data_IF_005424311203
#
_entry.id   IF_005424311203
#
_cell.length_a   1.000
_cell.length_b   1.000
_cell.length_c   1.000
_cell.angle_alpha   90.00
_cell.angle_beta   90.00
_cell.angle_gamma   90.00
#
_symmetry.space_group_name_H-M   'P 1'
#
loop_
_entity.id
_entity.type
_entity.pdbx_description
1 polymer ?
#
# COMPACT_ATOMS: atom_id res chain seq x y z
N UNK A 1 -35.48 32.02 -9.21
CA UNK A 1 -34.96 30.29 -9.72
C UNK A 1 -33.20 30.36 -9.17
N UNK A 2 -33.61 30.40 -7.64
CA UNK A 2 -32.05 30.19 -7.04
C UNK A 2 -31.84 28.55 -7.30
N UNK A 3 -30.53 28.84 -8.16
CA UNK A 3 -30.16 27.26 -7.73
C UNK A 3 -29.21 27.41 -6.51
N UNK A 4 -30.14 26.61 -5.58
CA UNK A 4 -29.08 25.55 -4.55
C UNK A 4 -28.17 25.16 -5.31
N UNK A 5 -27.08 25.81 -4.86
CA UNK A 5 -25.30 24.80 -4.53
C UNK A 5 -25.69 24.24 -3.43
N UNK A 6 -25.90 22.70 -4.55
CA UNK A 6 -25.84 21.57 -3.55
C UNK A 6 -24.15 21.47 -2.81
N UNK A 7 -23.82 22.29 -2.08
CA UNK A 7 -22.58 22.52 -1.34
C UNK A 7 -22.16 20.90 -1.12
N UNK A 8 -21.49 19.78 -2.08
CA UNK A 8 -20.50 18.62 -1.44
C UNK A 8 -19.68 19.20 -0.37
N UNK A 9 -19.59 17.99 0.63
CA UNK A 9 -18.49 18.28 1.48
C UNK A 9 -17.44 17.57 0.47
N UNK A 10 -16.21 17.94 0.52
CA UNK A 10 -15.14 17.43 -0.02
C UNK A 10 -14.10 17.50 0.89
N UNK A 11 -13.66 16.00 0.87
CA UNK A 11 -12.85 14.93 1.52
C UNK A 11 -11.69 15.05 0.80
N UNK A 12 -10.05 15.03 1.39
CA UNK A 12 -9.00 15.11 0.54
C UNK A 12 -8.49 13.66 1.04
N UNK A 13 -7.71 12.88 0.48
CA UNK A 13 -7.21 11.83 1.08
C UNK A 13 -6.03 11.51 0.06
N UNK A 14 -5.10 10.99 0.82
CA UNK A 14 -3.49 10.89 0.28
C UNK A 14 -2.74 9.54 1.35
N UNK A 15 -1.93 9.10 0.22
CA UNK A 15 -1.15 8.09 0.82
C UNK A 15 0.31 8.01 -0.04
N UNK A 16 1.36 7.14 0.37
CA UNK A 16 2.45 6.92 -0.51
C UNK A 16 2.10 6.35 -1.78
N UNK A 17 3.04 6.39 -3.04
CA UNK A 17 2.59 5.49 -4.13
C UNK A 17 2.17 4.43 -4.09
N UNK A 18 3.31 3.06 -2.75
CA UNK A 18 3.08 1.77 -2.52
C UNK A 18 1.52 1.65 -1.92
N UNK A 19 0.77 2.61 -1.33
CA UNK A 19 0.24 2.49 -0.44
C UNK A 19 -1.09 2.43 -1.14
N UNK A 20 -1.28 3.24 -2.62
CA UNK A 20 -2.25 3.39 -3.98
C UNK A 20 -2.09 1.77 -4.23
N UNK A 21 -1.38 1.66 -4.95
CA UNK A 21 -1.04 0.44 -5.74
C UNK A 21 -1.60 -1.09 -5.33
N UNK A 22 -0.84 -1.53 -3.57
CA UNK A 22 -1.25 -2.45 -2.89
C UNK A 22 -2.68 -2.29 -1.81
N UNK A 23 -3.51 -1.19 -1.60
CA UNK A 23 -4.73 -1.19 -1.09
C UNK A 23 -5.57 -0.11 -1.35
N UNK A 24 -4.88 1.33 -1.05
CA UNK A 24 -5.64 2.38 -1.18
C UNK A 24 -6.90 2.62 -2.57
N UNK A 25 -6.41 2.36 -3.65
CA UNK A 25 -7.01 1.99 -4.92
C UNK A 25 -8.46 1.33 -4.75
N UNK A 26 -8.25 -0.05 -4.01
CA UNK A 26 -9.53 -0.85 -3.55
C UNK A 26 -10.43 -0.31 -2.45
N UNK A 27 -10.26 0.35 -1.67
CA UNK A 27 -10.36 1.03 -0.45
C UNK A 27 -11.10 3.17 -1.17
N UNK A 28 -10.88 3.37 -2.10
CA UNK A 28 -11.03 4.36 -2.81
C UNK A 28 -12.34 3.99 -3.69
N UNK A 29 -12.56 2.90 -3.90
CA UNK A 29 -14.01 1.94 -4.98
C UNK A 29 -14.81 1.99 -3.62
N UNK A 30 -14.69 1.29 -2.45
CA UNK A 30 -15.87 1.33 -1.75
C UNK A 30 -16.23 2.81 -1.25
N UNK A 31 -15.18 3.50 -0.60
CA UNK A 31 -15.49 4.44 0.19
C UNK A 31 -16.20 5.52 -1.05
N UNK A 32 -16.47 5.37 -2.23
CA UNK A 32 -16.78 6.62 -3.00
C UNK A 32 -17.96 5.76 -3.74
N UNK A 33 -18.67 4.20 -3.64
CA UNK A 33 -19.65 4.05 -3.70
C UNK A 33 -20.20 3.98 -2.32
N UNK A 34 -19.95 4.22 -1.12
CA UNK A 34 -20.96 4.51 -0.03
C UNK A 34 -21.03 5.91 0.52
N UNK A 35 -20.24 6.70 -0.25
CA UNK A 35 -20.64 8.39 0.05
C UNK A 35 -21.20 9.10 -0.79
N UNK A 36 -22.42 8.86 -0.88
CA UNK A 36 -23.15 9.71 -1.89
C UNK A 36 -23.38 11.03 -1.27
N UNK A 37 -22.98 12.64 -2.45
CA UNK A 37 -23.35 13.47 -1.89
C UNK A 37 -21.82 13.80 -2.18
N UNK A 38 -20.80 13.28 -1.52
CA UNK A 38 -19.32 14.13 -1.34
C UNK A 38 -18.52 14.06 -2.20
N UNK A 39 -17.61 14.91 -2.67
CA UNK A 39 -16.34 14.85 -3.54
C UNK A 39 -15.31 14.78 -2.78
N UNK A 40 -14.47 13.68 -3.57
CA UNK A 40 -13.47 13.09 -3.33
C UNK A 40 -11.92 13.51 -3.94
N UNK A 41 -11.11 14.10 -3.01
CA UNK A 41 -10.04 14.39 -4.09
C UNK A 41 -8.62 13.39 -3.12
N UNK A 42 -8.17 12.43 -4.02
CA UNK A 42 -6.97 11.83 -4.05
C UNK A 42 -5.66 11.91 -4.31
N UNK A 43 -4.59 11.68 -4.02
CA UNK A 43 -3.23 12.09 -4.18
C UNK A 43 -2.60 10.94 -3.55
N UNK A 44 -1.53 11.35 -4.44
CA UNK A 44 0.16 10.35 -3.68
C UNK A 44 1.09 11.47 -3.82
N UNK A 45 1.50 11.03 -2.43
CA UNK A 45 2.31 11.98 -1.83
C UNK A 45 3.46 11.44 -0.84
N UNK A 46 4.55 12.22 -1.60
CA UNK A 46 5.36 11.57 -0.45
C UNK A 46 5.67 11.63 1.51
N UNK A 47 5.91 11.19 2.06
CA UNK A 47 5.70 10.91 3.35
C UNK A 47 5.69 12.14 4.60
N UNK A 48 6.85 13.13 4.39
CA UNK A 48 7.01 13.92 4.70
C UNK A 48 5.96 15.19 4.72
N UNK A 49 5.04 15.51 3.00
CA UNK A 49 3.94 15.99 2.97
C UNK A 49 2.81 15.27 3.52
N UNK A 50 3.09 13.95 3.61
CA UNK A 50 1.70 13.87 4.47
C UNK A 50 1.60 14.61 5.74
N UNK A 51 2.33 14.40 6.34
CA UNK A 51 2.37 14.98 7.78
C UNK A 51 2.27 16.55 8.25
N UNK A 52 3.05 17.33 6.82
CA UNK A 52 2.52 18.43 6.87
C UNK A 52 1.18 19.22 6.34
N UNK A 53 0.89 18.42 5.22
CA UNK A 53 -0.83 18.83 4.42
C UNK A 53 -1.81 18.26 5.83
N UNK A 54 -1.52 17.70 6.85
CA UNK A 54 -2.72 17.38 8.12
C UNK A 54 -2.33 18.13 8.92
N UNK A 55 -1.44 18.81 9.35
CA UNK A 55 -0.99 20.07 10.09
C UNK A 55 -1.66 21.20 9.65
N UNK A 56 -1.35 21.40 8.78
CA UNK A 56 -1.93 22.51 7.98
C UNK A 56 -3.37 22.38 7.04
N UNK A 57 -4.31 21.64 7.65
CA UNK A 57 -5.48 21.29 7.28
C UNK A 57 -5.88 21.11 5.90
N UNK A 58 -4.69 21.00 4.79
CA UNK A 58 -5.05 21.04 3.59
C UNK A 58 -5.36 19.34 3.03
N UNK A 59 -5.16 18.41 4.03
CA UNK A 59 -5.45 17.10 3.72
C UNK A 59 -6.25 16.45 4.79
N UNK A 60 -7.20 15.83 4.62
CA UNK A 60 -8.57 15.11 5.69
C UNK A 60 -7.42 13.36 6.54
N UNK A 61 -7.33 12.72 5.64
CA UNK A 61 -6.89 11.57 5.63
C UNK A 61 -5.61 11.39 5.15
N UNK A 62 -4.53 10.81 5.74
CA UNK A 62 -3.47 10.24 5.72
C UNK A 62 -3.41 8.27 5.38
N UNK A 63 -2.88 7.75 4.45
CA UNK A 63 -2.19 6.51 4.69
C UNK A 63 -1.06 6.67 4.62
N UNK A 64 -0.01 5.69 5.30
CA UNK A 64 1.53 5.40 5.41
C UNK A 64 1.44 4.03 6.09
N UNK A 65 2.62 3.40 6.11
CA UNK A 65 3.33 2.35 6.31
C UNK A 65 3.63 2.79 7.78
N UNK A 66 4.21 4.15 8.22
CA UNK A 66 5.22 4.32 9.74
C UNK A 66 3.88 5.04 10.43
N UNK A 67 3.44 5.01 11.18
CA UNK A 67 2.48 5.77 12.14
C UNK A 67 3.03 7.66 11.90
N UNK A 68 2.42 8.62 11.48
CA UNK A 68 2.85 10.07 11.47
C UNK A 68 2.75 9.96 13.19
N UNK A 69 3.51 11.08 13.84
CA UNK A 69 3.56 11.13 15.22
C UNK A 69 3.19 12.48 15.03
N UNK A 70 2.08 12.81 15.99
CA UNK A 70 1.82 14.34 16.29
C UNK A 70 0.80 14.31 17.66
N UNK A 71 0.94 14.99 18.80
CA UNK A 71 0.00 14.86 19.74
C UNK A 71 -1.46 15.18 18.95
N UNK A 72 -1.72 15.96 17.54
CA UNK A 72 -2.47 16.56 17.14
C UNK A 72 -3.49 15.79 16.31
N UNK A 73 -2.46 14.49 15.84
CA UNK A 73 -3.40 13.62 15.06
C UNK A 73 -3.71 12.34 16.06
N UNK A 74 -4.45 11.38 15.53
CA UNK A 74 -5.44 10.76 15.31
C UNK A 74 -4.49 9.41 14.54
N UNK A 75 -3.55 8.14 14.69
CA UNK A 75 -2.97 7.51 13.93
C UNK A 75 -3.66 5.59 14.27
N UNK A 76 -4.16 5.04 13.55
CA UNK A 76 -4.75 4.29 13.43
C UNK A 76 -4.65 3.46 12.74
N UNK A 77 -3.91 1.89 13.33
CA UNK A 77 -3.58 0.82 12.30
C UNK A 77 -4.54 0.23 11.75
N UNK A 78 -4.80 0.43 10.11
CA UNK A 78 -5.84 -0.01 9.22
C UNK A 78 -5.56 -1.24 8.74
N UNK A 79 -5.10 -1.74 8.18
CA UNK A 79 -4.11 -3.01 7.87
C UNK A 79 -2.60 -3.90 7.70
N UNK A 80 -2.63 -4.81 7.22
CA UNK A 80 -1.53 -5.61 7.23
C UNK A 80 -1.19 -5.75 6.07
N UNK A 81 0.14 -5.10 5.07
CA UNK A 81 0.62 -5.67 3.85
C UNK A 81 1.23 -6.68 3.76
N UNK A 82 0.97 -8.24 3.18
CA UNK A 82 2.11 -9.07 3.23
C UNK A 82 2.96 -8.46 1.59
N UNK A 83 4.40 -8.78 1.93
CA UNK A 83 5.35 -8.63 0.91
C UNK A 83 5.99 -9.54 1.02
N UNK A 84 5.90 -10.04 -0.47
CA UNK A 84 6.65 -11.82 -0.76
C UNK A 84 7.99 -11.85 -1.64
N UNK A 85 8.98 -12.26 -1.00
CA UNK A 85 9.68 -12.21 -2.31
C UNK A 85 9.70 -13.27 -3.52
N UNK A 86 9.52 -12.86 -4.62
CA UNK A 86 9.45 -13.16 -6.03
C UNK A 86 10.42 -13.34 -6.96
N UNK A 87 10.36 -14.00 -7.59
CA UNK A 87 11.15 -13.87 -8.66
C UNK A 87 10.64 -14.78 -10.31
N UNK A 88 11.45 -13.85 -11.32
CA UNK A 88 10.94 -14.08 -12.69
C UNK A 88 11.48 -15.86 -13.11
N UNK A 89 12.62 -16.23 -12.44
CA UNK A 89 13.10 -17.73 -12.11
C UNK A 89 12.96 -18.53 -10.78
N UNK A 90 12.81 -19.78 -11.24
CA UNK A 90 13.01 -20.68 -10.15
C UNK A 90 14.54 -20.35 -9.37
N UNK A 91 14.46 -19.92 -8.06
CA UNK A 91 15.70 -20.36 -7.34
C UNK A 91 15.29 -19.80 -5.64
N UNK A 92 16.50 -19.54 -4.74
CA UNK A 92 16.27 -20.07 -3.84
C UNK A 92 16.54 -18.28 -3.20
N UNK A 93 16.11 -18.30 -1.69
CA UNK A 93 16.07 -16.72 -1.39
C UNK A 93 17.64 -16.06 -1.48
N UNK A 94 18.82 -16.51 -1.53
CA UNK A 94 20.13 -16.56 -1.71
C UNK A 94 20.44 -15.89 -3.09
N UNK A 95 19.68 -16.67 -3.64
CA UNK A 95 19.80 -16.54 -5.49
C UNK A 95 19.05 -14.98 -5.90
N UNK A 96 17.72 -14.72 -5.41
CA UNK A 96 16.95 -14.19 -5.78
C UNK A 96 17.37 -12.61 -5.34
N UNK A 97 18.17 -12.79 -4.32
CA UNK A 97 18.44 -11.24 -3.31
C UNK A 97 19.84 -11.17 -4.29
N UNK A 98 20.83 -11.67 -4.70
CA UNK A 98 21.91 -11.44 -4.65
C UNK A 98 22.21 -11.58 -6.61
N UNK A 99 20.90 -11.99 -7.34
CA UNK A 99 21.08 -12.17 -8.61
C UNK A 99 19.44 -10.98 -9.50
N UNK A 100 20.01 -9.76 -9.86
CA UNK A 100 18.95 -8.62 -10.55
C UNK A 100 17.95 -8.67 -9.61
N UNK A 101 18.56 -8.56 -8.24
CA UNK A 101 17.39 -7.88 -6.95
C UNK A 101 16.82 -6.49 -7.61
N UNK A 102 15.72 -6.16 -7.27
CA UNK A 102 14.97 -4.60 -7.91
C UNK A 102 14.68 -4.64 -5.96
N UNK A 103 15.26 -3.53 -5.62
CA UNK A 103 14.71 -3.09 -3.79
C UNK A 103 14.13 -1.88 -4.06
N UNK A 104 12.64 -2.42 -3.18
CA UNK A 104 11.23 -1.17 -3.81
C UNK A 104 11.53 -0.29 -2.29
N UNK A 105 11.27 0.86 -2.23
CA UNK A 105 10.70 1.57 -0.84
C UNK A 105 9.51 0.85 -0.27
N UNK A 106 9.76 0.11 1.22
CA UNK A 106 8.37 0.03 1.67
C UNK A 106 8.33 0.73 2.59
N UNK A 107 9.42 2.03 3.42
CA UNK A 107 9.08 2.71 4.58
C UNK A 107 10.51 2.38 5.09
N UNK A 108 11.06 3.37 6.00
CA UNK A 108 11.80 3.57 6.79
C UNK A 108 11.93 2.05 7.94
N UNK A 109 11.14 1.72 8.69
CA UNK A 109 11.03 0.84 9.27
C UNK A 109 11.58 -0.36 8.32
N UNK A 110 10.94 -0.84 6.80
CA UNK A 110 11.31 -2.22 6.27
C UNK A 110 13.09 -1.53 5.88
N UNK A 111 13.68 -0.23 5.86
CA UNK A 111 14.76 -0.12 4.96
C UNK A 111 15.85 -0.95 6.30
N UNK A 112 15.42 -0.08 7.45
CA UNK A 112 16.26 -0.71 8.92
C UNK A 112 16.49 -1.88 9.02
N UNK A 113 15.22 -2.59 9.06
CA UNK A 113 15.29 -4.06 9.14
C UNK A 113 15.87 -5.21 8.10
N UNK A 114 15.67 -4.31 6.51
CA UNK A 114 16.54 -5.08 5.38
C UNK A 114 17.76 -5.29 5.25
N UNK A 115 18.46 -3.74 5.92
CA UNK A 115 19.58 -3.98 5.85
C UNK A 115 20.04 -4.40 7.28
N UNK A 116 19.26 -4.54 8.06
CA UNK A 116 19.86 -5.39 8.89
C UNK A 116 19.72 -7.09 8.68
N UNK A 117 18.86 -7.59 8.70
CA UNK A 117 18.45 -8.90 8.01
C UNK A 117 19.72 -9.39 6.94
N UNK A 118 19.93 -8.33 6.04
CA UNK A 118 20.45 -8.96 4.48
C UNK A 118 21.79 -7.78 4.33
N UNK A 119 22.79 -8.00 5.54
CA UNK A 119 23.93 -7.18 5.84
C UNK A 119 24.57 -7.76 4.56
N UNK A 120 25.40 -8.39 4.61
CA UNK A 120 25.80 -8.97 2.86
C UNK A 120 25.39 -9.42 1.52
N UNK A 121 24.46 -8.62 1.27
CA UNK A 121 23.62 -8.72 -0.37
C UNK A 121 24.73 -7.88 -1.02
N UNK A 122 24.43 -8.38 -2.26
CA UNK A 122 25.71 -7.44 -3.66
C UNK A 122 24.52 -5.75 -3.66
N UNK A 123 24.67 -5.10 -3.97
CA UNK A 123 24.35 -4.00 -4.19
C UNK A 123 22.92 -4.23 -5.49
N UNK A 124 21.63 -3.79 -4.99
CA UNK A 124 20.42 -4.15 -6.22
C UNK A 124 21.10 -3.41 -7.16
N UNK A 125 20.39 -3.90 -8.47
CA UNK A 125 20.52 -3.91 -9.62
C UNK A 125 19.50 -2.26 -9.83
N UNK A 126 18.64 -2.34 -9.44
CA UNK A 126 17.52 -1.25 -9.29
C UNK A 126 16.75 -0.82 -7.73
N UNK A 127 17.04 0.57 -7.55
CA UNK A 127 16.24 0.78 -6.70
C UNK A 127 15.05 1.99 -7.33
N UNK A 128 13.92 1.62 -6.50
CA UNK A 128 12.75 2.23 -6.84
C UNK A 128 11.51 2.28 -5.71
N UNK A 129 10.84 3.34 -6.30
CA UNK A 129 10.12 4.29 -4.65
C UNK A 129 8.39 3.55 -5.20
N UNK A 130 8.44 2.67 -6.04
CA UNK A 130 7.01 2.14 -6.22
C UNK A 130 6.91 0.06 -6.48
N UNK A 131 5.99 -0.06 -6.18
CA UNK A 131 6.18 -1.59 -6.56
C UNK A 131 5.62 -1.56 -7.82
N UNK A 132 4.76 -0.73 -8.58
CA UNK A 132 4.56 -0.58 -10.09
C UNK A 132 6.13 -1.10 -11.24
N UNK A 133 6.93 0.09 -10.56
CA UNK A 133 8.13 -0.15 -11.70
C UNK A 133 8.47 -1.35 -11.72
N UNK A 134 8.35 -2.04 -10.26
CA UNK A 134 9.76 -3.27 -9.24
C UNK A 134 8.84 -4.18 -10.78
N UNK A 135 7.52 -4.29 -10.23
CA UNK A 135 7.13 -5.66 -11.17
C UNK A 135 7.25 -5.51 -12.68
N UNK A 136 6.52 -4.19 -13.41
CA UNK A 136 7.35 -3.80 -14.93
C UNK A 136 8.28 -4.03 -14.94
N UNK A 137 9.48 -3.83 -14.58
CA UNK A 137 11.23 -4.03 -15.00
C UNK A 137 11.40 -5.95 -14.65
N UNK A 138 10.92 -6.44 -13.71
CA UNK A 138 11.54 -7.94 -13.73
C UNK A 138 10.58 -8.55 -14.74
N UNK A 139 9.45 -8.39 -14.84
CA UNK A 139 8.49 -8.94 -15.72
C UNK A 139 9.18 -8.65 -17.08
N UNK A 140 9.84 -7.72 -17.60
CA UNK A 140 10.36 -7.11 -18.81
C UNK A 140 11.89 -7.67 -18.77
N UNK A 141 12.94 -7.61 -17.97
CA UNK A 141 14.37 -7.98 -18.01
C UNK A 141 14.73 -8.83 -16.82
N UNK A 142 13.70 -9.14 -16.07
CA UNK A 142 13.93 -10.46 -15.43
C UNK A 142 14.86 -10.22 -14.10
N UNK A 143 13.74 -10.83 -12.94
CA UNK A 143 14.81 -10.45 -11.75
C UNK A 143 13.99 -10.85 -10.69
N UNK A 144 14.41 -10.45 -9.10
CA UNK A 144 13.45 -10.48 -8.06
C UNK A 144 13.13 -9.12 -6.99
N UNK A 145 12.06 -9.12 -6.81
CA UNK A 145 11.49 -8.19 -5.58
C UNK A 145 10.99 -8.65 -4.32
N UNK A 146 10.87 -7.55 -3.52
CA UNK A 146 9.92 -8.04 -2.40
C UNK A 146 8.38 -7.03 -2.83
N UNK A 147 6.97 -8.12 -3.11
CA UNK A 147 6.29 -7.48 -3.69
C UNK A 147 4.62 -7.41 -3.16
N UNK A 148 3.92 -6.68 -2.93
CA UNK A 148 2.95 -7.37 -2.43
C UNK A 148 2.25 -8.43 -3.00
N UNK A 149 1.55 -9.40 -1.63
CA UNK A 149 0.87 -10.52 -2.62
C UNK A 149 -0.44 -10.56 -3.50
N UNK A 150 -1.13 -9.53 -2.95
CA UNK A 150 -2.12 -8.90 -3.79
C UNK A 150 -1.66 -8.64 -5.26
N UNK A 151 -0.87 -8.36 -5.78
CA UNK A 151 -0.39 -7.64 -6.61
C UNK A 151 0.29 -9.06 -7.34
N UNK A 152 0.72 -9.71 -6.88
CA UNK A 152 1.86 -10.89 -7.86
C UNK A 152 1.02 -12.06 -7.87
N UNK A 153 -0.19 -12.00 -6.91
CA UNK A 153 -0.86 -13.43 -7.53
C UNK A 153 -1.35 -13.91 -8.66
N UNK A 154 -1.77 -13.23 -9.83
CA UNK A 154 -1.86 -13.42 -11.17
C UNK A 154 -0.48 -14.11 -11.84
N UNK A 155 0.74 -13.00 -11.33
CA UNK A 155 1.94 -13.69 -12.45
C UNK A 155 2.67 -14.78 -11.78
N UNK A 156 1.48 -15.18 -10.57
CA UNK A 156 2.61 -16.54 -10.02
C UNK A 156 1.62 -17.71 -10.15
N UNK A 157 0.24 -17.42 -10.22
CA UNK A 157 -0.67 -17.97 -10.79
C UNK A 157 -0.23 -18.78 -12.35
N UNK A 158 -0.17 -17.68 -13.44
CA UNK A 158 0.22 -17.84 -14.63
C UNK A 158 1.88 -18.34 -15.02
N UNK A 159 2.57 -18.54 -13.56
CA UNK A 159 3.70 -19.06 -13.86
C UNK A 159 4.70 -18.17 -14.18
N UNK A 160 4.61 -16.91 -14.30
CA UNK A 160 5.66 -15.58 -15.20
C UNK A 160 6.53 -14.99 -13.41
N UNK A 161 5.84 -15.22 -12.42
CA UNK A 161 6.86 -15.13 -11.28
C UNK A 161 6.71 -16.78 -10.30
N UNK A 162 7.80 -16.45 -9.70
CA UNK A 162 7.42 -17.45 -8.46
C UNK A 162 8.31 -17.17 -7.20
N UNK A 163 7.42 -17.57 -6.15
CA UNK A 163 7.16 -16.96 -5.00
C UNK A 163 8.27 -17.61 -4.37
N UNK A 164 9.24 -17.26 -3.74
CA UNK A 164 10.29 -17.85 -2.86
C UNK A 164 9.58 -17.84 -1.48
N UNK A 165 10.20 -19.62 -0.78
CA UNK A 165 9.47 -19.96 0.18
C UNK A 165 10.52 -20.51 1.72
N UNK A 166 11.51 -20.03 0.79
CA UNK A 166 12.27 -20.42 1.62
C UNK A 166 12.98 -19.30 2.63
N UNK A 167 12.40 -18.38 2.44
CA UNK A 167 12.25 -17.12 3.22
C UNK A 167 10.88 -16.47 3.89
N UNK A 168 11.01 -15.91 4.80
CA UNK A 168 9.60 -15.23 5.55
C UNK A 168 8.95 -14.30 5.25
N UNK A 169 7.85 -13.88 4.99
CA UNK A 169 7.29 -12.78 4.29
C UNK A 169 7.46 -12.18 4.94
N UNK A 170 7.53 -10.44 4.46
CA UNK A 170 7.29 -8.79 5.23
C UNK A 170 6.16 -8.96 5.74
N UNK A 171 5.83 -8.25 6.70
CA UNK A 171 4.04 -7.25 7.16
C UNK A 171 4.67 -6.10 7.40
N UNK A 172 4.23 -5.67 6.58
CA UNK A 172 3.81 -4.10 6.35
C UNK A 172 2.61 -3.33 7.35
N UNK A 173 2.22 -3.17 8.45
CA UNK A 173 1.16 -2.46 9.06
C UNK A 173 0.67 -1.13 8.14
N UNK A 174 -0.60 -1.04 7.63
CA UNK A 174 -0.72 0.38 6.76
C UNK A 174 -1.41 1.11 7.73
N UNK A 175 -0.92 2.82 8.57
CA UNK A 175 -1.20 3.33 9.54
C UNK A 175 -2.59 4.21 8.81
N UNK A 176 -3.95 5.12 8.92
CA UNK A 176 -4.41 6.19 8.51
C UNK A 176 -4.44 7.11 9.76
N UNK A 177 -3.71 8.63 9.03
CA UNK A 177 -3.77 9.23 10.30
C UNK A 177 -4.68 10.44 9.81
N UNK A 178 -5.29 11.16 11.34
CA UNK A 178 -5.78 12.52 10.80
C UNK A 178 -6.04 13.38 11.93
N UNK A 179 -6.66 14.30 12.00
CA UNK A 179 -6.58 15.40 12.78
C UNK A 179 -7.65 15.38 13.94
N UNK A 180 -7.22 15.42 15.42
CA UNK A 180 -8.41 14.99 15.95
C UNK A 180 -9.70 16.13 16.56
N UNK A 181 -9.47 17.28 15.73
CA UNK A 181 -10.02 18.50 16.01
C UNK A 181 -10.63 18.63 14.30
N UNK A 182 -11.02 17.48 13.18
CA UNK A 182 -11.40 17.76 12.20
C UNK A 182 -12.68 17.89 12.10
N UNK A 183 -13.69 19.10 11.07
CA UNK A 183 -14.63 19.10 11.34
C UNK A 183 -15.36 17.65 11.08
N UNK A 184 -14.81 16.99 9.86
CA UNK A 184 -15.18 16.35 9.14
C UNK A 184 -14.73 14.54 9.52
N UNK A 185 -14.93 14.62 11.13
CA UNK A 185 -14.51 13.73 12.50
C UNK A 185 -15.43 12.23 11.97
N UNK A 186 -16.61 12.76 11.81
CA UNK A 186 -17.75 11.55 11.77
C UNK A 186 -17.73 10.90 10.41
N UNK A 187 -16.97 11.22 8.88
CA UNK A 187 -17.25 10.92 8.28
C UNK A 187 -15.67 10.24 8.21
N UNK A 188 -14.61 10.62 8.41
CA UNK A 188 -13.33 10.30 8.69
C UNK A 188 -13.13 8.62 9.69
N UNK A 189 -14.28 8.66 10.63
CA UNK A 189 -14.16 7.38 11.59
C UNK A 189 -15.05 6.55 11.02
N UNK A 190 -15.91 6.83 9.93
CA UNK A 190 -16.92 6.07 9.17
C UNK A 190 -15.64 5.39 8.41
N UNK A 191 -14.80 6.03 7.57
CA UNK A 191 -14.10 5.48 6.66
C UNK A 191 -12.94 5.08 7.09
N UNK A 192 -12.29 5.05 8.19
CA UNK A 192 -11.79 4.09 9.12
C UNK A 192 -12.43 2.75 9.61
N UNK A 193 -13.48 2.57 9.87
CA UNK A 193 -14.13 1.53 9.87
C UNK A 193 -14.18 0.31 8.77
N UNK A 194 -14.48 1.48 7.45
CA UNK A 194 -14.91 0.93 6.69
C UNK A 194 -13.30 -0.04 5.54
N UNK A 195 -12.75 0.90 5.62
CA UNK A 195 -10.95 0.23 5.53
C UNK A 195 -10.36 -0.57 6.23
N UNK A 196 -10.90 -0.97 7.49
CA UNK A 196 -10.12 -1.84 8.28
C UNK A 196 -10.90 -3.10 7.48
N UNK A 197 -12.10 -3.31 7.16
CA UNK A 197 -12.57 -4.67 6.60
C UNK A 197 -12.22 -4.66 5.29
N UNK A 198 -11.69 -4.06 4.63
CA UNK A 198 -10.71 -4.04 3.21
C UNK A 198 -9.33 -4.97 3.98
N UNK A 199 -9.22 -6.20 4.08
CA UNK A 199 -8.28 -6.91 3.93
C UNK A 199 -7.70 -6.87 2.56
N UNK A 200 -6.20 -6.49 2.62
CA UNK A 200 -5.27 -7.04 1.20
C UNK A 200 -5.29 -8.28 1.14
N UNK A 201 -5.47 -9.02 2.08
CA UNK A 201 -5.11 -10.82 2.24
C UNK A 201 -6.69 -11.39 1.22
N UNK A 202 -7.81 -10.81 2.19
CA UNK A 202 -8.96 -11.68 1.56
C UNK A 202 -9.47 -10.97 -0.12
N UNK A 203 -9.18 -9.95 -0.72
CA UNK A 203 -9.01 -10.33 -1.94
C UNK A 203 -8.58 -11.43 -2.70
N UNK A 204 -7.67 -11.67 -2.41
CA UNK A 204 -6.76 -13.12 -2.66
C UNK A 204 -7.18 -14.25 -2.23
N UNK A 205 -7.78 -14.33 -1.44
CA UNK A 205 -8.26 -15.67 -1.00
C UNK A 205 -9.88 -16.21 -1.50
N UNK A 206 -10.53 -14.73 -1.92
CA UNK A 206 -12.09 -14.86 -2.41
C UNK A 206 -11.97 -15.49 -4.21
N UNK A 207 -10.50 -15.32 -4.62
CA UNK A 207 -10.44 -15.46 -6.33
C UNK A 207 -9.98 -16.49 -6.13
N UNK A 208 -9.26 -17.17 -5.08
CA UNK A 208 -8.63 -18.40 -5.16
C UNK A 208 -10.01 -19.91 -4.89
N UNK A 209 -11.20 -19.39 -4.20
CA UNK A 209 -12.14 -19.94 -4.06
C UNK A 209 -13.54 -20.00 -5.06
N UNK A 210 -13.41 -18.89 -5.93
CA UNK A 210 -13.79 -18.68 -6.70
C UNK A 210 -13.75 -19.63 -8.40
N UNK A 211 -12.43 -20.06 -8.16
CA UNK A 211 -11.87 -21.00 -9.27
C UNK A 211 -11.90 -22.63 -8.78
N UNK A 212 -12.19 -23.22 -7.67
CA UNK A 212 -12.38 -24.45 -7.18
C UNK A 212 -13.85 -24.78 -7.20
N UNK A 213 -14.56 -24.04 -8.11
CA UNK A 213 -15.72 -24.52 -7.71
C UNK A 213 -16.53 -24.20 -8.85
N UNK A 214 -16.03 -25.36 -10.06
CA UNK A 214 -16.71 -25.69 -11.27
C UNK A 214 -15.95 -27.71 -11.79
#
# INVERSE_FOLDING_TARGET
LSLAEDKSIQLTLAGTPNIWDAYLQNCLSVITDTFSGYAFQAEALARENLNRRLLEKTLDMAFAFDPLKSDELACKKVADLVLLLVSTEKTDAHGALNNRYVYVDWGTRFASEHADRHRKLAPPLLRTSTARIALDFILDKGGAAYLPASIVEPFVASGQLHQIKDIEPWYRPIYLSYRKDTSAIEAVQRIEGMVKDIDPLTAFSLQQAGEMGV
#
